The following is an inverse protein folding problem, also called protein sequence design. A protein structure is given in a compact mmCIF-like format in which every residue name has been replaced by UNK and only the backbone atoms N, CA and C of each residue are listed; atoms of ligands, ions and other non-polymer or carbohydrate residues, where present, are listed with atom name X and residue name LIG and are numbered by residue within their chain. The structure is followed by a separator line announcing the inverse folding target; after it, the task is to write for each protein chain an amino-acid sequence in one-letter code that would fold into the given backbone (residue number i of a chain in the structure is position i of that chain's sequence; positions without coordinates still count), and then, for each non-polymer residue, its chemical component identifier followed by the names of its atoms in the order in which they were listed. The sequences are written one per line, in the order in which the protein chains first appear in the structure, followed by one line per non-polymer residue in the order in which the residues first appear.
data_IF_654510714979
#
_entry.id   IF_654510714979
#
_cell.length_a   1.000
_cell.length_b   1.000
_cell.length_c   1.000
_cell.angle_alpha   90.00
_cell.angle_beta   90.00
_cell.angle_gamma   90.00
#
_symmetry.space_group_name_H-M   'P 1'
#
loop_
_entity.id
_entity.type
_entity.pdbx_description
1 polymer ?
#
# COMPACT_ATOMS: atom_id res chain seq x y z
N UNK A 1 -15.32 19.14 -14.75
CA UNK A 1 -14.08 18.02 -14.92
C UNK A 1 -14.39 17.00 -12.95
N UNK A 2 -15.61 16.49 -12.43
CA UNK A 2 -15.14 16.29 -11.26
C UNK A 2 -13.55 15.32 -11.05
N UNK A 3 -12.86 15.68 -10.07
CA UNK A 3 -11.66 15.24 -9.73
C UNK A 3 -12.13 13.97 -8.81
N UNK A 4 -11.91 12.82 -9.11
CA UNK A 4 -12.07 11.47 -8.55
C UNK A 4 -10.89 11.68 -7.77
N UNK A 5 -11.61 11.68 -6.08
CA UNK A 5 -10.49 11.59 -5.30
C UNK A 5 -10.16 10.44 -4.83
N UNK A 6 -8.93 10.00 -4.65
CA UNK A 6 -8.19 8.51 -4.81
C UNK A 6 -7.98 8.11 -3.34
N UNK A 7 -8.46 7.01 -2.24
CA UNK A 7 -8.15 6.74 -1.31
C UNK A 7 -6.57 6.38 -1.42
N UNK A 8 -6.00 7.64 -0.18
CA UNK A 8 -4.52 7.12 0.23
C UNK A 8 -4.63 5.81 1.54
N UNK A 9 -3.59 5.49 1.89
CA UNK A 9 -3.79 4.60 3.23
C UNK A 9 -1.94 4.62 3.78
N UNK A 10 -1.33 5.11 4.66
CA UNK A 10 -0.42 5.08 4.91
C UNK A 10 0.06 3.58 5.72
N UNK A 11 0.78 2.48 5.88
CA UNK A 11 1.22 1.46 6.46
C UNK A 11 2.48 2.13 7.14
N UNK A 12 2.40 2.08 8.64
CA UNK A 12 3.40 2.35 9.98
C UNK A 12 4.02 1.18 10.98
N UNK A 13 4.95 1.07 11.14
CA UNK A 13 5.32 -0.19 11.82
C UNK A 13 6.83 -0.04 12.34
N UNK A 14 7.41 -0.72 13.63
CA UNK A 14 8.44 -0.85 13.89
C UNK A 14 9.68 -1.70 12.64
N UNK A 15 10.84 -1.34 12.68
CA UNK A 15 11.60 -2.25 12.12
C UNK A 15 11.43 -3.78 11.98
N UNK A 16 10.94 -4.61 11.02
CA UNK A 16 10.88 -6.25 11.21
C UNK A 16 9.21 -6.41 11.64
N UNK A 17 8.03 -5.42 11.24
CA UNK A 17 7.07 -5.27 11.92
C UNK A 17 6.01 -6.02 10.78
N UNK A 18 6.97 -6.46 9.45
CA UNK A 18 6.07 -7.03 8.06
C UNK A 18 5.42 -6.24 7.58
N UNK A 19 5.49 -4.59 7.50
CA UNK A 19 4.70 -3.86 6.88
C UNK A 19 4.66 -4.12 5.09
N UNK A 20 5.95 -4.53 4.43
CA UNK A 20 6.19 -4.99 3.27
C UNK A 20 5.23 -6.04 2.98
N UNK A 21 5.35 -7.33 3.51
CA UNK A 21 4.73 -8.45 3.71
C UNK A 21 3.01 -8.20 3.73
N UNK A 22 2.78 -7.10 4.63
CA UNK A 22 1.13 -6.67 4.61
C UNK A 22 0.55 -5.81 3.49
N UNK A 23 1.49 -4.99 3.03
CA UNK A 23 1.01 -4.22 1.26
C UNK A 23 0.91 -5.36 0.43
N UNK A 24 1.97 -6.63 0.22
CA UNK A 24 1.84 -7.48 -0.99
C UNK A 24 0.80 -8.19 -0.78
N UNK A 25 0.45 -8.52 0.69
CA UNK A 25 -0.95 -9.44 0.75
C UNK A 25 -2.15 -8.31 0.54
N UNK A 26 -2.11 -7.31 1.53
CA UNK A 26 -3.38 -6.34 0.34
C UNK A 26 -3.60 -6.22 -0.60
N UNK A 27 -2.31 -5.70 -1.33
CA UNK A 27 -2.55 -5.85 -2.97
C UNK A 27 -3.08 -7.18 -3.78
N UNK A 28 -2.37 -8.47 -3.29
CA UNK A 28 -2.89 -9.53 -4.27
C UNK A 28 -4.44 -9.60 -4.07
N UNK A 29 -4.78 -9.31 -2.54
CA UNK A 29 -6.34 -9.64 -1.98
C UNK A 29 -6.97 -8.72 -2.81
N UNK A 30 -6.65 -7.40 -3.31
CA UNK A 30 -7.23 -6.50 -3.97
C UNK A 30 -7.47 -5.70 -4.72
N UNK A 31 -6.39 -6.40 -5.68
CA UNK A 31 -5.78 -6.06 -7.28
C UNK A 31 -7.11 -6.50 -7.73
N UNK A 32 -7.69 -6.98 -7.66
CA UNK A 32 -9.32 -7.92 -8.73
C UNK A 32 -10.43 -6.57 -8.89
N UNK A 33 -10.42 -5.99 -7.67
CA UNK A 33 -11.57 -4.75 -7.65
C UNK A 33 -10.85 -3.45 -7.76
N UNK A 34 -9.54 -3.56 -7.08
CA UNK A 34 -9.36 -1.86 -7.62
C UNK A 34 -8.08 -1.42 -8.26
N UNK A 35 -8.25 -0.43 -8.98
CA UNK A 35 -6.80 0.08 -9.24
C UNK A 35 -5.93 0.67 -8.23
N UNK A 36 -4.88 -0.20 -8.33
CA UNK A 36 -3.65 -0.29 -6.78
C UNK A 36 -2.57 0.58 -7.37
N UNK A 37 -1.69 1.50 -6.40
CA UNK A 37 -0.79 2.17 -6.60
C UNK A 37 0.06 1.41 -5.56
N UNK A 38 1.43 1.02 -5.06
CA UNK A 38 1.90 1.67 -3.82
C UNK A 38 3.31 2.23 -4.14
N UNK A 39 3.49 3.09 -3.53
CA UNK A 39 4.54 4.04 -3.76
C UNK A 39 5.43 3.49 -1.78
N UNK A 40 6.60 3.24 -2.08
CA UNK A 40 7.65 2.66 -1.01
C UNK A 40 8.68 3.67 -0.76
N UNK A 41 9.35 4.16 0.64
CA UNK A 41 10.56 4.85 0.67
C UNK A 41 11.16 3.75 1.80
N UNK A 42 11.57 2.74 1.36
CA UNK A 42 11.92 1.35 2.08
C UNK A 42 13.76 1.91 1.78
N UNK A 43 13.87 3.36 2.87
CA UNK A 43 15.14 3.37 3.11
C UNK A 43 16.38 2.73 3.93
N UNK A 44 15.51 1.41 4.59
CA UNK A 44 16.26 0.59 5.33
C UNK A 44 15.75 -0.70 5.16
N UNK A 45 16.48 -1.48 4.99
CA UNK A 45 16.44 -3.29 4.52
C UNK A 45 17.52 -3.85 5.17
#
# INVERSE_FOLDING_TARGET
MTSKQVLRIGIGGPVGSGKTALVNALCKKMRTNYQIAVVTNDIYT
#
